data_IF_026326714284
#
_entry.id   IF_026326714284
#
_cell.length_a   1.000
_cell.length_b   1.000
_cell.length_c   1.000
_cell.angle_alpha   90.00
_cell.angle_beta   90.00
_cell.angle_gamma   90.00
#
_symmetry.space_group_name_H-M   'P 1'
#
loop_
_entity.id
_entity.type
_entity.pdbx_description
1 polymer ?
#
# COMPACT_ATOMS: atom_id res chain seq x y z
N UNK A 1 -21.42 -4.90 -39.58
CA UNK A 1 -20.52 -6.29 -38.33
C UNK A 1 -21.10 -7.27 -38.91
N UNK A 2 -20.58 -8.07 -39.06
CA UNK A 2 -20.65 -9.30 -39.83
C UNK A 2 -20.39 -10.43 -38.49
N UNK A 3 -21.92 -11.09 -38.35
CA UNK A 3 -21.70 -12.53 -37.69
C UNK A 3 -20.96 -13.68 -37.20
N UNK A 4 -20.12 -13.77 -38.60
CA UNK A 4 -19.20 -14.44 -38.84
C UNK A 4 -17.76 -14.72 -38.24
N UNK A 5 -17.57 -13.00 -37.49
CA UNK A 5 -16.37 -12.76 -36.71
C UNK A 5 -16.23 -12.92 -35.21
N UNK A 6 -17.86 -13.35 -34.89
CA UNK A 6 -18.00 -13.63 -33.47
C UNK A 6 -17.80 -15.52 -32.91
N UNK A 7 -17.53 -16.24 -34.33
CA UNK A 7 -18.23 -17.39 -34.32
C UNK A 7 -15.96 -18.09 -34.23
N UNK A 8 -15.77 -17.49 -34.71
CA UNK A 8 -13.79 -17.76 -34.77
C UNK A 8 -13.01 -17.11 -33.40
N UNK A 9 -13.77 -16.29 -32.88
CA UNK A 9 -13.27 -15.92 -31.73
C UNK A 9 -13.29 -16.79 -30.91
N UNK A 10 -14.88 -17.24 -31.04
CA UNK A 10 -14.52 -18.40 -29.41
C UNK A 10 -14.00 -19.72 -29.44
N UNK A 11 -13.62 -19.75 -30.28
CA UNK A 11 -13.06 -21.36 -30.72
C UNK A 11 -11.40 -21.06 -30.71
N UNK A 12 -11.06 -20.22 -30.79
CA UNK A 12 -9.77 -19.57 -30.86
C UNK A 12 -9.24 -19.18 -29.15
N UNK A 13 -10.51 -18.04 -28.33
CA UNK A 13 -10.18 -18.01 -27.22
C UNK A 13 -10.55 -19.71 -26.02
N UNK A 14 -11.17 -20.04 -26.94
CA UNK A 14 -11.57 -22.08 -25.86
C UNK A 14 -10.06 -22.56 -26.00
N UNK A 15 -9.57 -22.59 -27.02
CA UNK A 15 -8.39 -23.64 -27.68
C UNK A 15 -7.35 -22.67 -26.77
N UNK A 16 -7.01 -21.35 -26.51
CA UNK A 16 -6.10 -20.64 -25.78
C UNK A 16 -6.41 -20.96 -24.22
N UNK A 17 -7.56 -20.94 -23.83
CA UNK A 17 -8.15 -20.63 -22.52
C UNK A 17 -7.51 -22.54 -21.92
N UNK A 18 -7.94 -23.61 -23.10
CA UNK A 18 -7.61 -24.71 -22.68
C UNK A 18 -6.27 -25.14 -23.01
N UNK A 19 -4.87 -23.84 -23.02
CA UNK A 19 -3.89 -24.26 -23.43
C UNK A 19 -3.13 -23.24 -22.50
N UNK A 20 -3.52 -22.51 -21.59
CA UNK A 20 -3.39 -21.58 -20.36
C UNK A 20 -2.58 -20.61 -21.35
N UNK A 21 -2.87 -20.13 -22.16
CA UNK A 21 -2.31 -19.00 -23.51
C UNK A 21 -2.75 -17.64 -23.65
N UNK A 22 -2.36 -16.73 -22.95
CA UNK A 22 -3.22 -15.64 -23.19
C UNK A 22 -2.78 -15.03 -24.07
N UNK A 23 -3.87 -14.39 -25.18
CA UNK A 23 -3.80 -13.55 -26.43
C UNK A 23 -3.87 -12.32 -26.23
N UNK A 24 -2.39 -11.76 -25.85
CA UNK A 24 -2.26 -10.10 -25.99
C UNK A 24 -2.27 -9.44 -26.67
N UNK A 25 -3.11 -8.66 -26.96
CA UNK A 25 -3.18 -7.53 -28.27
C UNK A 25 -2.27 -7.23 -28.56
N UNK A 26 -1.99 -6.38 -29.91
CA UNK A 26 -0.95 -5.55 -30.36
C UNK A 26 -0.79 -4.33 -28.98
N UNK A 27 -2.08 -3.77 -28.69
CA UNK A 27 -1.72 -2.53 -27.55
C UNK A 27 -1.35 -2.86 -26.28
N UNK A 28 -1.78 -4.11 -25.54
CA UNK A 28 -1.08 -4.68 -24.49
C UNK A 28 0.21 -5.34 -24.38
N UNK A 29 0.89 -5.79 -25.92
CA UNK A 29 2.35 -6.23 -26.04
C UNK A 29 3.01 -4.38 -26.35
N UNK A 30 2.99 -3.64 -26.81
CA UNK A 30 3.18 -2.50 -26.73
C UNK A 30 3.37 -1.57 -25.37
N UNK A 31 2.53 -1.80 -24.66
CA UNK A 31 2.53 -1.38 -23.45
C UNK A 31 3.20 -2.13 -22.40
N UNK A 32 3.56 -3.31 -22.76
CA UNK A 32 4.23 -4.48 -22.03
C UNK A 32 6.15 -4.32 -22.39
N UNK A 33 6.26 -3.86 -23.91
CA UNK A 33 7.49 -3.23 -24.12
C UNK A 33 7.90 -2.20 -23.18
N UNK A 34 7.54 -1.43 -23.41
CA UNK A 34 7.16 0.36 -22.68
C UNK A 34 7.35 -0.24 -21.36
N UNK A 35 7.05 -1.08 -20.64
CA UNK A 35 7.26 -0.91 -18.85
C UNK A 35 8.51 -1.93 -19.01
N UNK A 36 8.88 -2.67 -19.60
CA UNK A 36 10.26 -3.45 -19.75
C UNK A 36 11.53 -2.15 -19.90
N UNK A 37 11.02 -1.44 -20.50
CA UNK A 37 12.45 -0.34 -20.71
C UNK A 37 12.87 0.27 -19.75
N UNK A 38 11.91 0.40 -18.48
CA UNK A 38 11.93 0.93 -17.12
C UNK A 38 13.22 0.37 -15.66
N UNK A 39 14.03 1.27 -15.89
CA UNK A 39 14.98 0.78 -15.38
C UNK A 39 15.04 -0.44 -14.03
N UNK A 40 13.83 -0.74 -13.29
CA UNK A 40 13.10 -1.23 -11.84
C UNK A 40 13.18 -2.64 -12.75
N UNK A 41 13.22 -2.57 -14.10
CA UNK A 41 12.43 -3.88 -14.77
C UNK A 41 13.87 -5.38 -14.49
N UNK A 42 15.34 -4.62 -14.51
CA UNK A 42 16.06 -5.59 -14.25
C UNK A 42 16.17 -6.19 -12.81
N UNK A 43 15.94 -5.13 -11.88
CA UNK A 43 15.46 -5.95 -10.88
C UNK A 43 14.66 -7.11 -10.47
N UNK A 44 13.46 -6.63 -11.24
CA UNK A 44 12.36 -7.06 -10.88
C UNK A 44 12.28 -8.88 -12.08
N UNK A 45 13.20 -8.58 -12.78
CA UNK A 45 13.21 -9.98 -13.61
C UNK A 45 14.05 -11.06 -13.61
N UNK A 46 13.86 -11.96 -13.96
CA UNK A 46 15.43 -12.91 -14.14
C UNK A 46 16.56 -12.83 -15.05
N UNK A 47 17.37 -12.51 -15.47
CA UNK A 47 18.12 -11.88 -16.78
C UNK A 47 17.21 -12.56 -17.89
N UNK A 48 17.30 -13.97 -17.98
CA UNK A 48 16.70 -14.76 -19.09
C UNK A 48 15.66 -14.47 -19.45
N UNK A 49 14.62 -14.19 -18.03
CA UNK A 49 13.68 -13.86 -18.38
C UNK A 49 12.93 -12.63 -19.22
N UNK A 50 13.78 -11.33 -18.93
CA UNK A 50 13.61 -10.22 -18.93
C UNK A 50 14.16 -9.95 -21.00
N UNK A 51 15.40 -11.06 -20.78
CA UNK A 51 15.69 -11.30 -22.74
C UNK A 51 15.17 -12.15 -23.58
N UNK A 52 14.14 -13.30 -22.77
CA UNK A 52 12.74 -13.51 -23.63
C UNK A 52 12.08 -12.89 -24.14
N UNK A 53 11.63 -12.14 -23.12
CA UNK A 53 10.51 -11.27 -23.11
C UNK A 53 10.79 -10.11 -23.91
N UNK A 54 11.71 -9.29 -23.99
CA UNK A 54 12.57 -8.32 -25.07
C UNK A 54 12.40 -8.73 -26.43
N UNK A 55 13.08 -9.58 -26.66
CA UNK A 55 12.93 -10.75 -27.73
C UNK A 55 12.02 -11.23 -28.35
N UNK A 56 10.85 -11.45 -27.72
CA UNK A 56 9.39 -11.75 -28.29
C UNK A 56 8.48 -10.99 -28.45
N UNK A 57 9.19 -9.01 -28.01
CA UNK A 57 8.46 -8.01 -28.44
C UNK A 57 9.21 -7.34 -29.19
N UNK A 58 10.26 -7.83 -29.94
CA UNK A 58 11.17 -7.02 -30.36
C UNK A 58 10.91 -6.31 -32.04
N UNK A 59 9.28 -6.62 -32.71
CA UNK A 59 8.44 -6.17 -33.39
C UNK A 59 7.53 -5.14 -33.18
N UNK A 60 7.42 -5.24 -31.63
CA UNK A 60 6.35 -4.07 -31.64
C UNK A 60 6.59 -2.81 -31.23
N UNK A 61 5.67 -1.84 -31.33
CA UNK A 61 5.81 -0.09 -31.50
C UNK A 61 6.13 0.00 -30.18
N UNK A 62 6.89 0.39 -29.33
CA UNK A 62 7.01 1.27 -28.26
C UNK A 62 6.38 2.48 -27.88
N UNK A 63 5.04 2.35 -27.35
CA UNK A 63 4.30 3.23 -26.81
C UNK A 63 5.33 4.77 -26.13
N UNK A 64 5.78 5.57 -27.00
CA UNK A 64 6.51 6.53 -26.60
C UNK A 64 5.14 7.37 -26.05
N UNK A 65 5.37 7.51 -24.80
CA UNK A 65 4.13 8.35 -24.40
C UNK A 65 4.57 9.71 -23.74
N UNK A 66 6.02 10.02 -23.54
CA UNK A 66 6.85 10.86 -23.28
C UNK A 66 6.66 12.35 -24.04
N UNK A 67 6.75 12.35 -25.26
CA UNK A 67 5.92 13.42 -25.70
C UNK A 67 4.82 13.95 -25.69
N UNK A 68 4.03 12.79 -25.71
CA UNK A 68 2.68 13.47 -25.57
C UNK A 68 2.01 13.70 -24.35
N UNK A 69 2.48 12.70 -23.13
CA UNK A 69 2.12 12.64 -22.00
C UNK A 69 2.83 13.37 -21.10
N UNK A 70 2.20 14.55 -20.40
CA UNK A 70 2.93 15.27 -18.90
C UNK A 70 2.48 14.55 -18.14
N UNK A 71 3.28 14.37 -16.89
CA UNK A 71 3.14 14.19 -15.65
C UNK A 71 2.93 15.02 -14.75
N UNK A 72 1.60 15.54 -14.72
CA UNK A 72 1.76 16.71 -13.59
C UNK A 72 1.71 15.59 -12.28
N UNK A 73 2.31 16.78 -11.52
CA UNK A 73 2.29 16.46 -9.88
C UNK A 73 2.75 14.96 -9.37
N UNK A 74 3.69 14.51 -10.48
CA UNK A 74 4.60 13.37 -10.21
C UNK A 74 5.05 13.62 -8.57
N UNK A 75 4.90 13.13 -7.64
CA UNK A 75 5.84 12.71 -6.46
C UNK A 75 6.82 11.61 -6.50
N UNK A 76 8.22 12.06 -6.46
CA UNK A 76 9.33 11.15 -6.29
C UNK A 76 9.20 10.06 -6.39
N UNK A 77 8.93 9.03 -7.13
CA UNK A 77 8.30 7.45 -6.65
C UNK A 77 10.41 6.93 -6.65
N UNK A 78 10.54 6.93 -4.59
CA UNK A 78 11.45 6.91 -4.03
C UNK A 78 12.18 4.96 -5.03
N UNK A 79 11.49 3.78 -5.25
CA UNK A 79 11.66 2.94 -5.81
C UNK A 79 10.66 2.21 -6.38
N UNK A 80 10.47 1.75 -7.18
CA UNK A 80 9.20 0.84 -8.14
C UNK A 80 9.61 -0.50 -7.66
N UNK A 81 10.58 -0.95 -7.27
CA UNK A 81 10.91 -2.50 -6.94
C UNK A 81 12.42 -2.03 -6.12
N UNK A 82 12.51 -3.04 -5.32
CA UNK A 82 13.26 -2.83 -3.87
C UNK A 82 14.25 -4.77 -4.39
N UNK A 83 15.85 -4.40 -4.62
CA UNK A 83 15.99 -5.63 -4.98
C UNK A 83 16.03 -7.04 -3.89
N UNK A 84 16.24 -6.61 -2.90
CA UNK A 84 15.54 -7.73 -1.86
C UNK A 84 14.50 -8.47 -1.73
N UNK A 85 13.45 -8.15 -2.44
CA UNK A 85 12.21 -8.41 -2.28
C UNK A 85 12.09 -9.99 -2.72
N UNK A 86 12.47 -10.70 -4.12
CA UNK A 86 13.14 -11.38 -4.83
C UNK A 86 13.34 -12.72 -3.53
N UNK A 87 14.83 -12.34 -3.08
CA UNK A 87 15.53 -12.79 -2.21
C UNK A 87 14.66 -13.42 -0.65
N UNK A 88 14.02 -11.88 -0.24
CA UNK A 88 13.55 -12.24 1.02
C UNK A 88 11.87 -13.33 0.98
N UNK A 89 11.22 -12.61 -0.04
CA UNK A 89 10.37 -13.50 -0.41
C UNK A 89 10.45 -15.06 -0.46
N UNK A 90 11.29 -15.44 -1.02
CA UNK A 90 12.23 -17.23 -1.25
C UNK A 90 12.24 -17.58 -0.30
N UNK A 91 13.18 -16.65 0.63
CA UNK A 91 13.44 -16.84 2.25
C UNK A 91 12.37 -17.73 3.35
N UNK A 92 11.02 -16.36 3.05
CA UNK A 92 10.11 -16.71 3.84
C UNK A 92 9.50 -18.04 3.47
N UNK A 93 9.16 -18.43 2.00
CA UNK A 93 8.54 -19.25 1.39
C UNK A 93 9.23 -20.61 2.11
N UNK A 94 10.54 -20.05 1.75
CA UNK A 94 11.43 -21.90 1.99
C UNK A 94 11.74 -21.96 3.66
N UNK A 95 11.13 -21.36 4.27
CA UNK A 95 11.15 -21.01 5.55
C UNK A 95 13.37 -21.29 6.23
N UNK A 96 13.79 -20.50 5.55
CA UNK A 96 15.28 -20.21 5.43
C UNK A 96 15.41 -19.25 6.39
N UNK A 97 16.23 -19.43 7.52
CA UNK A 97 16.70 -18.36 8.60
C UNK A 97 17.14 -17.32 8.10
N UNK A 98 17.54 -15.98 8.35
CA UNK A 98 18.45 -14.84 7.60
C UNK A 98 19.58 -14.27 8.61
N UNK A 99 20.52 -13.86 7.82
CA UNK A 99 21.73 -13.34 8.44
C UNK A 99 21.56 -11.69 7.93
N UNK A 100 21.43 -10.81 8.55
CA UNK A 100 20.72 -9.62 8.41
C UNK A 100 22.08 -8.37 8.68
N UNK A 101 22.61 -7.45 7.70
CA UNK A 101 23.40 -6.59 8.54
C UNK A 101 22.52 -4.98 7.95
N UNK A 102 22.58 -4.88 8.69
CA UNK A 102 21.64 -3.48 8.69
C UNK A 102 22.59 -2.26 9.25
N UNK A 103 21.78 -1.32 8.03
CA UNK A 103 22.56 0.26 8.86
C UNK A 103 21.38 1.05 10.07
N UNK A 104 21.73 1.50 10.91
CA UNK A 104 21.44 2.73 12.12
C UNK A 104 21.24 3.92 11.29
N UNK A 105 20.25 4.47 12.50
CA UNK A 105 20.13 6.05 11.63
C UNK A 105 21.17 6.92 12.10
N UNK A 106 22.31 6.56 12.85
CA UNK A 106 23.35 7.28 13.42
C UNK A 106 24.48 6.81 12.58
N UNK A 107 24.16 6.21 11.61
CA UNK A 107 25.17 5.75 10.54
C UNK A 107 26.26 4.72 10.72
N UNK A 108 26.24 3.79 12.02
CA UNK A 108 26.64 2.50 12.76
C UNK A 108 25.95 1.50 11.94
N UNK A 109 26.39 0.14 12.03
CA UNK A 109 26.57 -0.86 11.76
C UNK A 109 25.95 -1.94 11.96
N UNK A 110 24.94 -2.71 12.39
CA UNK A 110 25.12 -4.08 13.01
C UNK A 110 24.95 -4.76 12.25
N UNK A 111 25.26 -5.66 12.28
CA UNK A 111 26.00 -6.67 11.27
C UNK A 111 25.67 -8.16 12.09
N UNK A 112 25.65 -9.02 11.35
CA UNK A 112 25.06 -10.43 11.19
C UNK A 112 24.43 -11.24 12.42
N UNK A 113 23.01 -10.31 11.87
CA UNK A 113 21.96 -10.28 12.95
C UNK A 113 21.26 -11.79 12.53
N UNK A 114 21.14 -12.77 13.33
CA UNK A 114 20.10 -13.88 12.57
C UNK A 114 19.04 -14.42 13.24
N UNK A 115 17.86 -14.36 12.66
CA UNK A 115 16.86 -14.75 12.69
C UNK A 115 16.09 -15.21 11.44
N UNK A 116 14.60 -15.46 11.72
CA UNK A 116 13.95 -15.97 10.72
C UNK A 116 13.08 -14.65 10.35
N UNK A 117 12.98 -14.32 8.81
CA UNK A 117 11.92 -13.34 8.12
C UNK A 117 10.44 -14.18 8.47
N UNK A 118 9.50 -13.33 8.50
CA UNK A 118 8.18 -13.58 8.49
C UNK A 118 7.26 -12.88 7.40
N UNK A 119 7.32 -11.83 6.92
CA UNK A 119 6.90 -11.19 6.39
C UNK A 119 7.26 -9.35 5.71
N UNK A 120 6.81 -9.17 4.51
CA UNK A 120 7.13 -7.86 3.65
C UNK A 120 6.03 -7.30 3.86
N UNK A 121 6.58 -5.88 4.01
CA UNK A 121 5.21 -5.50 4.17
C UNK A 121 5.38 -3.87 3.93
N UNK A 122 4.93 -3.60 2.80
CA UNK A 122 5.00 -2.22 2.27
C UNK A 122 4.07 -1.04 2.81
N UNK A 123 4.44 -0.25 3.48
CA UNK A 123 4.16 0.94 3.97
C UNK A 123 3.90 1.96 3.34
N UNK A 124 1.99 2.52 3.00
CA UNK A 124 1.60 3.06 1.91
C UNK A 124 1.96 4.49 2.54
N UNK A 125 1.86 4.78 3.65
CA UNK A 125 1.95 6.18 4.21
C UNK A 125 3.54 6.66 3.68
N UNK A 126 4.16 5.66 4.07
CA UNK A 126 5.70 6.29 4.41
C UNK A 126 6.53 5.72 2.63
N UNK A 127 5.91 5.00 1.82
CA UNK A 127 5.69 4.31 0.62
C UNK A 127 7.19 3.99 0.57
N UNK A 128 7.31 2.72 1.40
CA UNK A 128 8.64 2.02 1.86
C UNK A 128 8.46 0.60 2.38
N UNK A 129 9.21 -0.07 1.92
CA UNK A 129 8.84 -1.70 2.23
C UNK A 129 9.99 -2.26 3.65
N UNK A 130 9.54 -2.43 4.13
CA UNK A 130 9.88 -3.19 5.42
C UNK A 130 9.53 -4.14 5.72
N UNK A 131 10.62 -5.15 6.32
CA UNK A 131 10.82 -6.84 6.62
C UNK A 131 10.83 -7.12 7.86
N UNK A 132 9.65 -7.71 8.36
CA UNK A 132 9.12 -7.77 9.49
C UNK A 132 9.50 -9.16 9.49
N UNK A 133 10.63 -9.32 11.14
CA UNK A 133 11.55 -10.62 11.32
C UNK A 133 11.25 -10.98 12.46
N UNK A 134 11.81 -12.41 12.93
CA UNK A 134 12.01 -12.71 14.11
C UNK A 134 13.76 -13.22 14.76
N UNK A 135 14.21 -11.78 15.53
CA UNK A 135 15.23 -12.28 15.97
C UNK A 135 15.61 -12.54 17.67
N UNK A 136 16.36 -13.03 17.90
CA UNK A 136 16.72 -13.09 19.41
C UNK A 136 16.32 -12.36 20.34
N UNK A 137 15.79 -11.44 20.38
CA UNK A 137 15.83 -9.75 20.76
C UNK A 137 14.04 -9.63 20.50
N UNK A 138 13.47 -10.80 19.85
CA UNK A 138 11.88 -10.97 19.57
C UNK A 138 11.34 -10.12 18.25
N UNK A 139 10.21 -9.76 17.92
CA UNK A 139 9.88 -9.46 16.66
C UNK A 139 10.21 -7.84 16.16
N UNK A 140 11.07 -8.07 14.99
CA UNK A 140 11.66 -6.96 14.84
C UNK A 140 11.01 -6.34 13.07
N UNK A 141 11.34 -4.84 12.75
CA UNK A 141 10.52 -4.56 11.89
C UNK A 141 11.93 -3.45 11.05
N UNK A 142 12.22 -3.96 9.64
CA UNK A 142 13.69 -3.39 9.46
C UNK A 142 12.93 -2.84 7.90
N UNK A 143 13.32 -1.11 7.70
CA UNK A 143 13.27 -1.26 6.05
C UNK A 143 14.12 -1.96 5.36
N UNK A 144 13.65 -1.95 4.19
CA UNK A 144 14.56 -2.46 3.27
C UNK A 144 15.80 -1.50 2.83
N UNK A 145 15.55 -0.61 2.47
CA UNK A 145 16.71 0.29 2.56
C UNK A 145 18.06 0.76 3.13
N UNK A 146 18.10 -0.38 4.69
CA UNK A 146 18.44 0.42 5.39
C UNK A 146 19.18 -1.40 5.62
N UNK A 147 18.94 -2.66 4.93
CA UNK A 147 19.93 -3.70 4.68
C UNK A 147 20.89 -3.71 3.68
N UNK A 148 21.83 -3.68 4.31
CA UNK A 148 22.71 -3.88 3.41
C UNK A 148 23.18 -5.39 2.84
N UNK A 149 22.84 -6.37 3.86
CA UNK A 149 22.98 -7.62 3.29
C UNK A 149 21.93 -8.51 3.81
N UNK A 150 21.49 -9.34 3.29
CA UNK A 150 20.36 -10.55 3.54
C UNK A 150 21.01 -11.86 3.08
N UNK A 151 21.61 -12.82 3.87
CA UNK A 151 21.81 -13.98 3.21
C UNK A 151 20.76 -15.27 3.97
N UNK A 152 20.29 -16.45 3.15
CA UNK A 152 19.97 -17.36 3.54
C UNK A 152 20.57 -18.31 4.82
N UNK A 153 20.49 -18.74 6.21
CA UNK A 153 20.94 -19.51 6.78
C UNK A 153 20.17 -20.62 6.63
N UNK A 154 20.56 -21.75 6.80
CA UNK A 154 19.63 -23.27 6.98
C UNK A 154 19.55 -23.34 8.55
N UNK A 155 18.00 -23.29 8.35
CA UNK A 155 17.36 -23.68 10.04
C UNK A 155 16.93 -25.24 9.77
N UNK A 156 17.06 -25.74 11.00
CA UNK A 156 16.70 -26.76 11.27
C UNK A 156 14.68 -26.83 10.99
N UNK A 157 14.04 -27.59 9.99
CA UNK A 157 12.48 -27.41 9.90
C UNK A 157 11.92 -27.03 11.40
N UNK A 158 11.98 -28.23 12.37
CA UNK A 158 11.49 -27.74 13.44
C UNK A 158 11.28 -26.21 14.41
N UNK A 159 13.00 -26.41 14.58
CA UNK A 159 13.74 -24.73 14.63
C UNK A 159 12.44 -23.85 14.12
N UNK A 160 12.50 -23.96 12.93
CA UNK A 160 11.83 -22.79 11.61
C UNK A 160 10.54 -22.58 12.20
N UNK A 161 9.54 -23.51 12.18
CA UNK A 161 7.98 -23.77 12.31
C UNK A 161 7.63 -23.07 14.12
N UNK A 162 8.66 -23.75 14.88
CA UNK A 162 8.50 -23.12 16.06
C UNK A 162 9.09 -21.43 16.33
N UNK A 163 9.86 -20.94 15.18
CA UNK A 163 9.77 -19.52 15.38
C UNK A 163 8.82 -19.05 14.56
N UNK A 164 8.12 -19.88 13.76
CA UNK A 164 7.18 -18.90 12.98
C UNK A 164 5.51 -19.16 13.92
N UNK A 165 5.85 -20.25 14.68
CA UNK A 165 4.42 -20.00 15.27
C UNK A 165 4.74 -19.17 16.52
N UNK A 166 5.87 -18.54 16.98
CA UNK A 166 6.25 -17.79 17.80
C UNK A 166 5.91 -16.48 17.62
N UNK A 167 6.31 -15.81 16.56
CA UNK A 167 6.48 -15.11 15.95
C UNK A 167 4.80 -14.42 15.73
N UNK A 168 3.50 -15.50 14.67
CA UNK A 168 2.53 -15.39 14.67
C UNK A 168 1.67 -14.80 15.58
N UNK A 169 1.67 -15.68 16.72
CA UNK A 169 1.32 -15.46 18.22
C UNK A 169 1.40 -13.95 18.50
N UNK A 170 2.89 -13.68 18.97
CA UNK A 170 3.35 -12.24 18.92
C UNK A 170 2.54 -11.27 18.11
N UNK A 171 2.23 -11.52 16.62
CA UNK A 171 1.71 -10.82 15.66
C UNK A 171 0.16 -10.45 16.28
N UNK A 172 -0.81 -12.08 16.63
CA UNK A 172 -2.17 -11.74 16.65
C UNK A 172 -2.39 -11.01 18.33
N UNK A 173 -1.43 -11.26 18.94
CA UNK A 173 -1.48 -10.81 20.31
C UNK A 173 -1.28 -9.30 19.79
N UNK A 174 -1.02 -8.27 19.43
CA UNK A 174 -0.35 -7.09 18.87
C UNK A 174 -1.62 -6.50 17.66
N UNK A 175 -2.08 -7.46 17.67
CA UNK A 175 -3.35 -7.45 16.22
C UNK A 175 -4.33 -6.21 16.99
N UNK A 176 -4.84 -5.32 16.56
CA UNK A 176 -5.98 -4.62 16.81
C UNK A 176 -7.24 -4.65 16.18
N UNK A 177 -8.24 -4.29 16.33
CA UNK A 177 -9.96 -4.25 16.19
C UNK A 177 -10.72 -3.18 16.03
N UNK A 178 -11.15 -2.75 15.14
CA UNK A 178 -12.21 -1.90 15.17
C UNK A 178 -13.44 -2.02 13.94
N UNK A 179 -14.65 -1.53 14.51
CA UNK A 179 -15.75 -2.13 13.93
C UNK A 179 -15.90 -0.13 13.64
N UNK A 180 -16.16 0.03 12.42
CA UNK A 180 -16.60 1.11 11.68
C UNK A 180 -17.45 1.00 10.96
N UNK A 181 -18.88 1.71 11.61
CA UNK A 181 -20.23 1.73 10.56
C UNK A 181 -20.31 3.17 9.95
N UNK A 182 -21.10 2.81 8.82
CA UNK A 182 -20.98 3.62 7.70
C UNK A 182 -22.85 4.05 8.05
N UNK A 183 -22.53 5.91 8.12
CA UNK A 183 -23.94 6.70 8.47
C UNK A 183 -24.85 6.28 7.32
N UNK A 184 -25.93 6.22 7.69
CA UNK A 184 -27.18 5.75 6.22
C UNK A 184 -27.14 6.69 5.30
N UNK A 185 -26.81 7.88 5.99
CA UNK A 185 -27.11 8.95 5.23
C UNK A 185 -26.29 9.36 3.41
N UNK A 186 -24.37 8.51 4.07
CA UNK A 186 -23.93 8.16 3.12
C UNK A 186 -23.47 6.52 2.18
N UNK A 187 -24.84 6.17 2.16
CA UNK A 187 -24.83 4.48 1.75
C UNK A 187 -24.80 5.09 0.01
N UNK A 188 -25.35 5.97 -0.29
CA UNK A 188 -24.37 6.26 -2.12
C UNK A 188 -23.41 6.22 -2.13
N UNK A 189 -22.43 7.02 -1.36
CA UNK A 189 -20.72 6.84 -1.35
C UNK A 189 -20.28 5.65 -1.27
N UNK A 190 -20.80 4.27 -0.71
CA UNK A 190 -20.50 3.25 0.28
C UNK A 190 -18.92 3.03 -1.00
N UNK A 191 -19.22 2.51 -1.88
CA UNK A 191 -17.47 2.00 -3.03
C UNK A 191 -16.62 3.41 -2.78
N UNK A 192 -17.03 4.51 -2.76
CA UNK A 192 -15.56 5.56 -2.06
C UNK A 192 -15.42 5.08 -0.60
N UNK A 193 -15.81 4.62 0.26
CA UNK A 193 -15.82 4.73 2.01
C UNK A 193 -15.67 3.43 1.66
N UNK A 194 -15.38 2.15 1.24
CA UNK A 194 -14.78 0.96 1.32
C UNK A 194 -13.48 1.06 0.91
N UNK A 195 -13.38 1.32 -0.39
CA UNK A 195 -12.23 1.87 -0.97
C UNK A 195 -11.12 2.27 -0.17
N UNK A 196 -11.24 3.16 0.80
CA UNK A 196 -10.63 4.03 2.06
C UNK A 196 -9.97 3.22 2.49
N UNK A 197 -10.87 1.99 2.91
CA UNK A 197 -9.97 0.72 3.58
C UNK A 197 -9.66 -0.80 2.84
N UNK A 198 -9.50 -0.56 1.38
CA UNK A 198 -9.10 -1.50 0.29
C UNK A 198 -7.78 -1.83 1.20
N UNK A 199 -6.59 -1.41 1.81
CA UNK A 199 -5.28 -1.67 2.19
C UNK A 199 -5.59 -2.46 3.28
N UNK A 200 -6.18 -2.47 3.78
CA UNK A 200 -6.62 -3.22 5.38
C UNK A 200 -7.15 -4.51 5.13
N UNK A 201 -7.18 -5.63 6.03
CA UNK A 201 -7.38 -6.47 6.42
C UNK A 201 -8.98 -6.36 7.01
N UNK A 202 -9.92 -6.60 5.96
CA UNK A 202 -11.27 -6.54 7.01
C UNK A 202 -12.37 -7.19 6.28
N UNK A 203 -13.19 -7.16 7.05
CA UNK A 203 -14.81 -7.57 7.02
C UNK A 203 -16.08 -6.78 6.71
N UNK A 204 -17.03 -6.76 5.52
CA UNK A 204 -17.94 -5.88 5.43
C UNK A 204 -19.25 -6.65 5.78
N UNK A 205 -19.99 -6.21 6.76
CA UNK A 205 -21.18 -6.82 7.52
C UNK A 205 -22.45 -5.71 7.30
N UNK A 206 -23.85 -6.18 6.61
CA UNK A 206 -24.88 -5.55 6.57
C UNK A 206 -25.71 -5.93 7.22
N UNK A 207 -26.43 -4.88 8.01
CA UNK A 207 -27.54 -5.16 8.77
C UNK A 207 -29.00 -4.54 8.46
N UNK A 208 -29.78 -5.68 7.54
CA UNK A 208 -31.00 -4.78 7.29
C UNK A 208 -31.77 -4.48 7.58
N UNK A 209 -32.17 -4.73 9.07
CA UNK A 209 -32.95 -4.09 10.20
C UNK A 209 -32.95 -2.71 10.13
N UNK A 210 -31.68 -2.35 10.00
CA UNK A 210 -31.39 -0.80 10.35
C UNK A 210 -30.71 0.16 9.13
N UNK A 211 -30.80 -0.98 7.82
CA UNK A 211 -30.00 0.04 6.58
C UNK A 211 -28.42 0.40 7.05
N UNK A 212 -27.88 -0.74 7.70
CA UNK A 212 -26.65 -0.04 8.28
C UNK A 212 -25.33 -0.74 7.87
N UNK A 213 -24.42 -0.54 7.33
CA UNK A 213 -23.40 -0.95 6.69
C UNK A 213 -22.17 -0.97 8.01
N UNK A 214 -21.08 -2.31 8.46
CA UNK A 214 -20.02 -2.34 9.29
C UNK A 214 -19.17 -3.18 8.70
N UNK A 215 -17.88 -1.87 8.89
CA UNK A 215 -16.90 -2.71 8.21
C UNK A 215 -16.31 -2.99 9.31
N UNK A 216 -15.76 -4.27 10.01
CA UNK A 216 -14.50 -4.83 10.51
C UNK A 216 -13.24 -4.75 9.96
N UNK A 217 -12.22 -4.16 10.80
CA UNK A 217 -10.88 -3.75 10.29
C UNK A 217 -9.98 -4.48 11.29
N UNK A 218 -8.65 -5.06 10.66
CA UNK A 218 -8.00 -5.80 11.48
C UNK A 218 -6.66 -5.35 11.25
N UNK A 219 -6.11 -4.77 12.59
CA UNK A 219 -4.63 -4.28 11.94
C UNK A 219 -4.02 -3.95 13.34
N UNK A 220 -2.38 -4.04 12.41
CA UNK A 220 -1.71 -3.83 13.63
C UNK A 220 -1.03 -2.32 14.38
N UNK A 221 -0.69 -2.41 15.15
CA UNK A 221 -0.77 -1.58 15.97
C UNK A 221 0.31 -0.06 15.61
N UNK A 222 1.29 -0.57 15.06
CA UNK A 222 1.44 0.62 14.16
C UNK A 222 1.06 1.00 12.81
N UNK A 223 -0.19 0.38 12.20
CA UNK A 223 -0.99 0.79 10.86
C UNK A 223 -2.01 1.43 11.40
N UNK A 224 -2.67 1.62 13.12
CA UNK A 224 -3.77 2.03 13.79
C UNK A 224 -3.80 3.74 13.36
N UNK A 225 -2.59 4.53 13.48
CA UNK A 225 -2.39 6.31 12.80
C UNK A 225 -3.05 6.02 11.47
N UNK A 226 -2.73 5.34 10.54
CA UNK A 226 -3.29 5.46 9.24
C UNK A 226 -4.58 5.01 9.27
N UNK A 227 -5.20 3.86 9.42
CA UNK A 227 -6.62 4.01 9.85
C UNK A 227 -7.17 4.55 10.19
N UNK A 228 -6.88 6.00 11.21
CA UNK A 228 -6.98 6.87 11.70
C UNK A 228 -7.18 8.31 10.74
N UNK A 229 -6.06 8.01 10.07
CA UNK A 229 -5.99 9.12 8.98
C UNK A 229 -6.99 8.69 8.02
N UNK A 230 -7.44 7.85 7.47
CA UNK A 230 -8.33 7.20 6.75
C UNK A 230 -10.23 7.85 7.38
N UNK A 231 -10.22 7.14 8.76
CA UNK A 231 -11.70 7.76 9.29
C UNK A 231 -11.56 9.41 9.38
N UNK A 232 -10.64 10.15 9.50
CA UNK A 232 -10.44 10.92 9.43
C UNK A 232 -11.04 12.10 8.32
N UNK A 233 -10.30 11.58 7.33
CA UNK A 233 -10.32 12.08 5.82
C UNK A 233 -12.03 11.38 5.44
N UNK A 234 -12.53 10.51 6.10
CA UNK A 234 -13.74 10.61 5.19
C UNK A 234 -15.00 11.29 6.44
N UNK A 235 -14.55 11.39 7.31
CA UNK A 235 -15.39 12.48 8.23
C UNK A 235 -16.39 11.66 8.96
N UNK A 236 -17.37 12.65 8.70
CA UNK A 236 -18.96 12.40 8.72
C UNK A 236 -19.64 11.09 8.46
N UNK A 237 -19.06 10.67 7.38
CA UNK A 237 -19.60 9.39 6.40
C UNK A 237 -19.77 8.21 7.60
N UNK A 238 -18.44 7.92 8.71
CA UNK A 238 -18.23 7.11 9.18
C UNK A 238 -17.96 7.13 10.57
N UNK A 239 -18.29 6.28 11.69
CA UNK A 239 -18.20 6.36 13.25
C UNK A 239 -17.50 4.96 13.63
N UNK A 240 -17.29 5.52 14.62
CA UNK A 240 -16.02 4.01 15.33
C UNK A 240 -17.05 3.38 16.07
N UNK A 241 -17.41 2.13 16.42
CA UNK A 241 -18.61 1.95 17.02
C UNK A 241 -17.84 0.60 18.14
N UNK A 242 -16.63 -0.43 17.81
CA UNK A 242 -15.69 -0.61 18.92
C UNK A 242 -14.59 -0.11 18.14
N UNK A 243 -13.43 -0.15 19.42
CA UNK A 243 -11.81 0.08 19.29
C UNK A 243 -11.96 1.73 20.14
N UNK A 244 -11.80 1.63 21.26
CA UNK A 244 -11.40 2.45 22.69
C UNK A 244 -10.32 3.61 22.15
N UNK A 245 -9.54 2.65 21.65
CA UNK A 245 -8.33 3.86 21.69
C UNK A 245 -8.25 4.43 20.20
N UNK A 246 -9.04 4.19 19.43
CA UNK A 246 -9.02 4.47 18.46
C UNK A 246 -10.30 6.09 18.30
N UNK A 247 -11.18 5.60 18.85
CA UNK A 247 -12.54 6.42 19.50
C UNK A 247 -11.84 7.69 20.77
N UNK A 248 -11.32 6.94 21.80
CA UNK A 248 -10.48 8.49 21.93
C UNK A 248 -9.53 9.46 21.31
N UNK A 249 -8.62 8.76 20.52
CA UNK A 249 -7.26 9.35 19.54
C UNK A 249 -8.67 9.92 18.43
N UNK A 250 -9.69 9.64 17.77
CA UNK A 250 -10.63 10.52 16.76
C UNK A 250 -11.29 11.63 17.59
N UNK A 251 -11.67 11.70 19.68
CA UNK A 251 -12.11 12.80 19.83
C UNK A 251 -11.11 13.46 20.21
N UNK A 252 -9.85 13.40 20.58
CA UNK A 252 -9.26 14.24 21.11
C UNK A 252 -8.45 15.17 19.45
N UNK A 253 -8.48 14.37 18.72
CA UNK A 253 -8.12 15.42 16.97
C UNK A 253 -9.29 16.10 17.01
N UNK A 254 -10.38 15.59 16.89
CA UNK A 254 -11.41 16.46 16.46
C UNK A 254 -11.42 17.47 17.65
N UNK A 255 -11.61 17.38 18.70
CA UNK A 255 -11.58 18.49 19.90
C UNK A 255 -10.40 19.64 19.49
N UNK A 256 -9.25 19.25 19.30
CA UNK A 256 -7.82 19.86 18.58
C UNK A 256 -8.38 20.87 17.40
N UNK A 257 -8.88 20.58 16.13
CA UNK A 257 -9.81 20.73 15.35
C UNK A 257 -10.48 21.59 15.48
N UNK A 258 -11.64 21.97 16.39
CA UNK A 258 -12.47 23.03 16.74
C UNK A 258 -12.35 23.87 17.92
N UNK A 259 -11.35 23.63 18.54
CA UNK A 259 -10.58 24.64 19.50
C UNK A 259 -9.28 25.58 18.32
N UNK A 260 -9.53 25.04 17.44
CA UNK A 260 -8.53 26.35 16.34
C UNK A 260 -9.61 26.70 15.55
N UNK A 261 -10.48 26.62 15.25
CA UNK A 261 -12.16 26.96 14.19
C UNK A 261 -12.23 28.40 15.56
N UNK A 262 -12.56 28.26 16.86
CA UNK A 262 -13.17 28.76 17.58
C UNK A 262 -12.55 29.76 18.40
N UNK A 263 -11.17 29.95 17.54
CA UNK A 263 -9.93 30.78 17.97
C UNK A 263 -9.88 31.89 17.05
N UNK A 264 -10.78 31.92 16.06
CA UNK A 264 -10.18 32.99 14.73
C UNK A 264 -11.90 33.56 14.16
N UNK A 265 -12.49 35.06 14.75
CA UNK A 265 -12.93 36.39 14.23
C UNK A 265 -11.81 37.21 13.76
N UNK A 266 -12.06 36.77 12.00
CA UNK A 266 -10.80 37.52 11.20
C UNK A 266 -11.47 38.59 11.61
N UNK A 267 -10.86 39.96 11.67
CA UNK A 267 -11.06 41.35 12.19
C UNK A 267 -11.41 41.67 10.69
N UNK A 268 -13.03 42.35 10.23
CA UNK A 268 -13.38 42.63 8.98
C UNK A 268 -12.43 44.03 8.35
N UNK A 269 -11.92 44.40 7.39
CA UNK A 269 -10.71 45.01 7.04
C UNK A 269 -12.12 46.81 6.93
N UNK A 270 -11.79 47.33 8.19
CA UNK A 270 -12.49 48.60 8.47
C UNK A 270 -12.24 49.05 6.97
N UNK A 271 -13.78 49.75 5.92
CA UNK A 271 -14.24 50.06 5.51
C UNK A 271 -13.36 51.98 5.41
N UNK A 272 -12.70 52.25 4.29
CA UNK A 272 -11.87 53.76 4.31
C UNK A 272 -13.26 54.51 4.73
N UNK A 273 -12.80 55.17 6.06
CA UNK A 273 -13.55 56.00 6.44
C UNK A 273 -13.10 57.58 4.86
N UNK A 274 -14.59 58.42 4.79
CA UNK A 274 -14.50 59.21 4.01
C UNK A 274 -14.35 60.46 4.59
N UNK A 275 -12.75 61.18 5.30
CA UNK A 275 -12.37 62.34 5.19
C UNK A 275 -11.43 62.60 4.82
N UNK A 276 -11.25 62.84 3.73
CA UNK A 276 -10.09 63.90 2.65
C UNK A 276 -11.41 64.47 1.19
N UNK A 277 -12.26 65.01 1.80
CA UNK A 277 -12.88 66.08 0.82
C UNK A 277 -12.99 66.99 2.15
N UNK A 278 -12.13 68.06 1.88
CA UNK A 278 -11.62 69.43 2.40
C UNK A 278 -10.49 69.86 2.54
N UNK A 279 -9.77 69.75 1.69
CA UNK A 279 -8.69 70.40 2.20
C UNK A 279 -7.60 70.61 0.55
N UNK A 280 -8.17 71.42 -0.95
CA UNK A 280 -7.35 71.90 -1.42
C UNK A 280 -8.63 72.67 -1.91
N UNK A 281 -8.18 74.06 -1.53
CA UNK A 281 -8.46 75.77 -2.04
C UNK A 281 -6.90 75.95 -2.60
#
# INVERSE_FOLDING_TARGET
MNPFEKIFNYQILSRLDEADSIALTAHERSWLKTMLEHPASADAFAAETLFLLRDLLQDEISIESREYIAEKAKSRERQVYHPLLRPLRRMIQEGRGIRLTSRLKHGGIQANQNGLPVKLEYNMVKREWYLLWYSARGLMSSKLRHIVSAEPIALQPDRAEALRSRAFAILEERRTHAVIEIVREYNAELSRILYAFSCFDKTVSYEENRDLYRIRVSCLADESEFLLSKIRFLGRRVRIVEGEQLQRRMQESAAWALARYERTPDPQPAAPSQEEADSAS
#
